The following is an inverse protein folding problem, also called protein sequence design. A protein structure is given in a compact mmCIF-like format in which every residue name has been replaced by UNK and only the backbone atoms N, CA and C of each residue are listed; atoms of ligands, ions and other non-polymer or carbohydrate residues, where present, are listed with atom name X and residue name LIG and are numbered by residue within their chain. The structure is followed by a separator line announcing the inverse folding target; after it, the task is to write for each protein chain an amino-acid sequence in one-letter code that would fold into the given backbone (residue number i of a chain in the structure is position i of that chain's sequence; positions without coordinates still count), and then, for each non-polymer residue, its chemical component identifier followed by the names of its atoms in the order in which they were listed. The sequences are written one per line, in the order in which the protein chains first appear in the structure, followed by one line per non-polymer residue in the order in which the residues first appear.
data_IF_215807783067
#
_entry.id   IF_215807783067
#
_cell.length_a   1.000
_cell.length_b   1.000
_cell.length_c   1.000
_cell.angle_alpha   90.00
_cell.angle_beta   90.00
_cell.angle_gamma   90.00
#
_symmetry.space_group_name_H-M   'P 1'
#
loop_
_entity.id
_entity.type
_entity.pdbx_description
1 polymer ?
#
# COMPACT_ATOMS: atom_id res chain seq x y z
N UNK A 1 -16.93 -3.88 -49.31
CA UNK A 1 -15.68 -4.16 -48.95
C UNK A 1 -15.32 -4.09 -47.52
N UNK A 2 -14.39 -4.75 -46.89
CA UNK A 2 -13.76 -4.83 -45.26
C UNK A 2 -12.45 -4.30 -45.37
N UNK A 3 -11.85 -3.75 -44.40
CA UNK A 3 -10.99 -3.32 -43.61
C UNK A 3 -11.24 -3.02 -42.18
N UNK A 4 -11.01 -3.93 -41.19
CA UNK A 4 -10.19 -4.23 -40.42
C UNK A 4 -9.67 -3.13 -38.77
N UNK A 5 -10.28 -3.54 -38.21
CA UNK A 5 -9.77 -2.92 -36.99
C UNK A 5 -9.72 -4.04 -36.04
N UNK A 6 -8.65 -4.86 -35.87
CA UNK A 6 -8.50 -5.92 -34.80
C UNK A 6 -8.23 -5.28 -33.51
N UNK A 7 -8.85 -6.00 -32.75
CA UNK A 7 -8.88 -6.60 -31.65
C UNK A 7 -7.97 -6.77 -30.73
N UNK A 8 -7.76 -5.66 -29.34
CA UNK A 8 -6.84 -5.71 -28.63
C UNK A 8 -7.63 -6.04 -27.26
N UNK A 9 -8.40 -7.08 -27.29
CA UNK A 9 -8.87 -8.32 -25.93
C UNK A 9 -7.54 -9.40 -26.39
N UNK A 10 -6.61 -9.31 -25.16
CA UNK A 10 -5.68 -9.99 -25.40
C UNK A 10 -5.03 -10.05 -23.56
N UNK A 11 -5.91 -11.24 -23.25
CA UNK A 11 -5.76 -12.46 -22.51
C UNK A 11 -6.22 -12.10 -21.19
N UNK A 12 -6.84 -11.72 -20.51
CA UNK A 12 -7.09 -12.31 -18.77
C UNK A 12 -7.60 -13.71 -19.65
N UNK A 13 -6.58 -14.73 -19.38
CA UNK A 13 -6.45 -16.12 -19.46
C UNK A 13 -6.39 -16.60 -18.45
N UNK A 14 -6.69 -16.47 -17.29
CA UNK A 14 -6.87 -16.95 -16.03
C UNK A 14 -8.03 -18.20 -16.25
N UNK A 15 -7.20 -19.33 -16.68
CA UNK A 15 -7.67 -20.49 -16.80
C UNK A 15 -8.02 -21.00 -15.12
N UNK A 16 -9.30 -21.25 -15.01
CA UNK A 16 -9.98 -22.02 -13.78
C UNK A 16 -10.08 -22.98 -12.97
N UNK A 17 -8.56 -23.45 -13.93
CA UNK A 17 -8.07 -25.27 -13.28
C UNK A 17 -7.03 -25.13 -12.83
N UNK A 18 -6.05 -24.30 -12.15
CA UNK A 18 -5.05 -24.46 -11.76
C UNK A 18 -4.96 -23.45 -10.62
N UNK A 19 -5.52 -23.21 -9.29
CA UNK A 19 -5.37 -23.03 -8.22
C UNK A 19 -5.47 -24.70 -7.86
N UNK A 20 -3.59 -24.27 -6.97
CA UNK A 20 -3.21 -25.85 -6.14
C UNK A 20 -4.35 -25.60 -5.58
N UNK A 21 -4.97 -26.98 -4.68
CA UNK A 21 -5.80 -27.46 -3.83
C UNK A 21 -4.76 -26.58 -2.61
N UNK A 22 -6.16 -26.61 -1.45
CA UNK A 22 -5.69 -26.08 -0.18
C UNK A 22 -4.48 -27.18 0.21
N UNK A 23 -4.83 -28.39 0.13
CA UNK A 23 -3.97 -29.38 0.50
C UNK A 23 -2.44 -29.05 -0.10
N UNK A 24 -2.25 -28.65 -1.47
CA UNK A 24 -1.26 -28.97 -1.79
C UNK A 24 -0.16 -27.31 -1.51
N UNK A 25 -0.96 -26.41 -0.80
CA UNK A 25 -0.27 -25.52 -0.37
C UNK A 25 -0.03 -25.67 0.99
N UNK A 26 -0.79 -27.01 1.78
CA UNK A 26 -1.02 -27.21 3.14
C UNK A 26 0.83 -27.95 3.11
N UNK A 27 1.01 -28.98 2.07
CA UNK A 27 2.09 -29.94 2.29
C UNK A 27 3.63 -29.23 2.21
N UNK A 28 4.51 -29.78 3.49
CA UNK A 28 5.57 -29.05 3.65
C UNK A 28 6.88 -29.51 2.41
N UNK A 29 7.05 -27.99 2.09
CA UNK A 29 8.60 -27.96 0.96
C UNK A 29 9.61 -29.14 1.61
N UNK A 30 9.88 -29.88 0.45
CA UNK A 30 11.24 -31.26 1.33
C UNK A 30 12.41 -30.49 0.71
N UNK A 31 12.17 -30.46 -0.76
CA UNK A 31 13.17 -29.57 -1.02
C UNK A 31 13.11 -28.34 -1.80
N UNK A 32 14.62 -27.56 -2.11
CA UNK A 32 14.29 -26.14 -3.05
C UNK A 32 13.74 -26.41 -4.17
N UNK A 33 14.36 -27.58 -5.32
CA UNK A 33 13.88 -28.45 -6.37
C UNK A 33 11.97 -28.41 -6.50
N UNK A 34 11.31 -28.92 -5.20
CA UNK A 34 10.33 -29.00 -5.31
C UNK A 34 9.55 -27.72 -5.08
N UNK A 35 10.45 -26.85 -4.39
CA UNK A 35 9.60 -25.01 -4.59
C UNK A 35 9.60 -24.33 -5.77
N UNK A 36 10.76 -24.78 -6.52
CA UNK A 36 10.80 -24.22 -8.04
C UNK A 36 9.89 -24.88 -9.22
N UNK A 37 9.53 -26.42 -8.88
CA UNK A 37 8.54 -26.88 -9.76
C UNK A 37 7.16 -26.96 -9.71
N UNK A 38 6.78 -26.62 -8.20
CA UNK A 38 5.40 -26.47 -7.70
C UNK A 38 5.02 -25.15 -8.32
N UNK A 39 4.09 -25.23 -9.61
CA UNK A 39 3.68 -23.94 -10.14
C UNK A 39 2.82 -22.81 -9.48
N UNK A 40 2.46 -23.30 -8.19
CA UNK A 40 1.31 -22.20 -6.67
C UNK A 40 2.98 -21.53 -5.75
N UNK A 41 3.85 -22.44 -5.69
CA UNK A 41 5.15 -21.09 -4.94
C UNK A 41 5.60 -20.53 -6.16
N UNK A 42 6.08 -21.02 -7.21
CA UNK A 42 6.46 -19.71 -8.50
C UNK A 42 5.56 -18.88 -8.91
N UNK A 43 4.56 -19.55 -9.47
CA UNK A 43 3.35 -18.53 -9.27
C UNK A 43 3.27 -16.85 -8.03
N UNK A 44 3.51 -17.61 -6.63
CA UNK A 44 3.15 -16.87 -5.44
C UNK A 44 4.80 -15.77 -5.70
N UNK A 45 5.90 -16.04 -5.72
CA UNK A 45 7.44 -15.76 -6.39
C UNK A 45 7.05 -14.71 -7.04
N UNK A 46 6.54 -14.48 -8.52
CA UNK A 46 6.49 -14.02 -9.65
C UNK A 46 5.53 -13.11 -9.64
N UNK A 47 4.12 -13.39 -8.60
CA UNK A 47 3.13 -12.32 -8.84
C UNK A 47 3.47 -10.91 -8.14
N UNK A 48 3.30 -9.89 -8.67
CA UNK A 48 3.21 -8.69 -8.62
C UNK A 48 2.09 -7.82 -7.85
N UNK A 49 1.05 -8.79 -6.95
CA UNK A 49 0.25 -8.22 -6.09
C UNK A 49 0.47 -7.47 -4.86
N UNK A 50 1.28 -7.88 -4.02
CA UNK A 50 2.33 -6.83 -2.85
C UNK A 50 2.24 -5.58 -3.22
N UNK A 51 3.56 -5.18 -4.74
CA UNK A 51 4.19 -4.19 -5.38
C UNK A 51 2.93 -3.63 -5.86
N UNK A 52 1.63 -4.04 -6.25
CA UNK A 52 0.63 -3.05 -7.05
C UNK A 52 -0.19 -2.70 -5.12
N UNK A 53 -0.19 -3.61 -4.49
CA UNK A 53 -1.23 -3.00 -3.04
C UNK A 53 -0.03 -2.38 -2.49
N UNK A 54 1.32 -2.44 -2.32
CA UNK A 54 1.94 -0.98 -1.55
C UNK A 54 1.84 0.44 -2.43
N UNK A 55 1.77 0.26 -3.70
CA UNK A 55 1.68 1.36 -4.77
C UNK A 55 0.44 2.40 -4.39
N UNK A 56 -0.56 1.40 -4.65
CA UNK A 56 -1.68 1.79 -4.31
C UNK A 56 -2.11 2.53 -3.17
N UNK A 57 -1.40 1.86 -1.73
CA UNK A 57 -1.63 2.02 -0.72
C UNK A 57 -0.83 3.86 -0.23
N UNK A 58 0.19 3.71 -1.01
CA UNK A 58 1.12 4.48 -1.01
C UNK A 58 0.13 6.11 -1.71
N UNK A 59 -0.39 5.38 -2.65
CA UNK A 59 -1.18 6.82 -3.28
C UNK A 59 -2.62 7.19 -2.67
N UNK A 60 -2.60 6.52 -1.83
CA UNK A 60 -4.04 6.29 -0.86
C UNK A 60 -3.43 7.62 0.51
N UNK A 61 -2.73 7.48 0.65
CA UNK A 61 -1.80 7.79 2.16
C UNK A 61 -1.26 9.42 1.63
N UNK A 62 -1.00 9.87 0.00
CA UNK A 62 -0.54 10.69 -0.08
C UNK A 62 -2.11 12.01 -0.68
N UNK A 63 -3.26 11.11 -0.94
CA UNK A 63 -3.96 11.42 -1.31
C UNK A 63 -4.69 12.28 -0.11
N UNK A 64 -4.37 11.43 1.24
CA UNK A 64 -5.25 11.52 2.41
C UNK A 64 -4.38 12.57 2.77
N UNK A 65 -3.24 12.84 2.73
CA UNK A 65 -2.24 13.95 3.39
C UNK A 65 -2.72 15.47 2.86
N UNK A 66 -2.71 15.16 1.13
CA UNK A 66 -3.53 16.24 1.00
C UNK A 66 -4.52 16.77 0.98
N UNK A 67 -5.35 15.97 1.17
CA UNK A 67 -6.76 16.29 1.89
C UNK A 67 -6.88 16.90 3.27
N UNK A 68 -5.67 16.38 3.96
CA UNK A 68 -5.42 16.89 5.44
C UNK A 68 -4.73 18.46 5.36
N UNK A 69 -3.67 18.87 4.39
CA UNK A 69 -3.11 20.04 4.32
C UNK A 69 -3.97 21.19 3.82
N UNK A 70 -5.56 20.48 3.52
CA UNK A 70 -6.41 21.18 2.99
C UNK A 70 -6.99 22.01 4.19
N UNK A 71 -7.58 20.61 4.78
CA UNK A 71 -8.68 20.62 6.32
C UNK A 71 -7.72 21.29 7.34
N UNK A 72 -6.39 21.69 7.38
CA UNK A 72 -5.51 21.91 8.33
C UNK A 72 -5.35 23.52 8.36
N UNK A 73 -5.50 24.04 6.78
CA UNK A 73 -5.48 25.06 6.09
C UNK A 73 -6.93 26.42 6.92
N UNK A 74 -7.79 25.48 6.44
CA UNK A 74 -9.19 25.69 6.64
C UNK A 74 -9.45 25.88 8.33
N UNK A 75 -8.59 25.43 8.97
CA UNK A 75 -8.68 25.11 10.08
C UNK A 75 -8.07 26.48 11.12
N UNK A 76 -6.81 26.55 10.28
CA UNK A 76 -6.25 28.11 10.61
C UNK A 76 -6.76 29.42 10.48
N UNK A 77 -7.53 29.16 9.23
CA UNK A 77 -8.83 30.65 8.95
C UNK A 77 -9.18 30.58 9.46
N UNK A 78 -10.57 29.88 9.89
CA UNK A 78 -11.12 29.63 11.08
C UNK A 78 -10.95 29.80 12.18
N UNK A 79 -9.64 29.61 12.79
CA UNK A 79 -9.18 30.02 14.08
C UNK A 79 -8.50 31.39 14.21
N UNK A 80 -8.69 32.30 13.27
CA UNK A 80 -7.08 33.30 12.89
C UNK A 80 -6.22 33.52 13.09
N UNK A 81 -5.72 32.65 12.84
CA UNK A 81 -4.01 32.30 12.77
C UNK A 81 -3.73 32.22 11.81
N UNK A 82 -3.89 32.68 10.58
CA UNK A 82 -3.53 32.45 9.24
C UNK A 82 -2.82 33.48 9.23
N UNK A 83 -1.71 34.04 8.96
CA UNK A 83 -0.54 34.35 8.55
C UNK A 83 -1.02 35.13 7.01
N UNK A 84 -1.46 34.57 6.25
CA UNK A 84 -1.67 35.17 4.82
C UNK A 84 -2.70 35.42 4.39
N UNK A 85 -3.96 35.50 5.53
CA UNK A 85 -5.24 35.80 5.28
C UNK A 85 -5.93 37.04 6.39
N UNK A 86 -4.16 37.55 7.33
CA UNK A 86 -4.83 38.79 8.16
C UNK A 86 -6.47 38.77 8.71
N UNK A 87 -6.72 39.63 9.65
CA UNK A 87 -7.52 39.65 10.50
C UNK A 87 -8.88 39.91 9.90
N UNK A 88 -9.57 38.51 9.41
CA UNK A 88 -10.60 38.56 8.49
C UNK A 88 -11.65 38.03 9.80
N UNK A 89 -12.65 38.91 9.99
CA UNK A 89 -13.85 38.17 10.98
C UNK A 89 -14.51 37.11 9.86
N UNK A 90 -15.31 36.12 10.51
CA UNK A 90 -15.67 35.28 9.41
C UNK A 90 -17.38 35.35 9.74
N UNK A 91 -17.10 35.86 11.45
CA UNK A 91 -18.64 35.61 11.87
C UNK A 91 -19.02 36.83 12.32
N UNK A 92 -20.10 37.58 12.69
CA UNK A 92 -20.64 38.45 13.55
C UNK A 92 -20.58 38.06 14.84
N UNK A 93 -19.49 38.78 15.87
CA UNK A 93 -19.35 38.37 17.08
C UNK A 93 -20.59 38.31 18.21
N UNK A 94 -21.89 39.12 17.74
CA UNK A 94 -22.89 39.38 17.99
C UNK A 94 -24.12 38.43 17.75
N UNK A 95 -23.70 37.50 16.52
CA UNK A 95 -24.94 36.66 16.32
C UNK A 95 -24.46 35.37 17.09
N UNK A 96 -25.25 34.86 18.20
CA UNK A 96 -24.69 33.69 19.00
C UNK A 96 -24.96 32.93 17.66
N UNK A 97 -25.96 32.33 17.80
CA UNK A 97 -25.71 31.08 16.09
C UNK A 97 -24.55 30.92 14.96
N UNK A 98 -24.25 31.90 14.90
CA UNK A 98 -23.21 31.86 13.71
C UNK A 98 -22.09 31.59 14.23
N UNK A 99 -21.62 32.11 15.69
CA UNK A 99 -21.07 31.50 16.78
C UNK A 99 -20.75 30.04 16.95
N UNK A 100 -21.60 29.52 17.59
CA UNK A 100 -22.06 27.89 17.84
C UNK A 100 -21.91 27.25 16.38
N UNK A 101 -21.78 27.62 15.25
CA UNK A 101 -21.95 27.19 14.32
C UNK A 101 -20.36 27.17 13.31
N UNK A 102 -19.45 28.04 13.93
CA UNK A 102 -18.16 28.33 13.96
C UNK A 102 -17.33 27.52 14.97
N UNK A 103 -18.22 27.41 16.07
CA UNK A 103 -17.52 26.34 16.94
C UNK A 103 -17.62 24.64 16.80
N UNK A 104 -18.98 24.00 16.53
CA UNK A 104 -19.49 23.10 15.80
C UNK A 104 -18.39 23.16 14.48
N UNK A 105 -17.91 24.05 13.77
CA UNK A 105 -16.88 23.41 12.73
C UNK A 105 -15.99 23.45 12.95
N UNK A 106 -15.25 23.81 13.84
CA UNK A 106 -14.01 23.66 14.22
C UNK A 106 -13.94 22.22 14.76
N UNK A 107 -14.47 22.23 15.65
CA UNK A 107 -14.78 20.71 16.11
C UNK A 107 -14.70 19.30 15.09
N UNK A 108 -15.93 19.92 14.59
CA UNK A 108 -15.38 18.57 13.65
C UNK A 108 -14.55 18.24 12.31
N UNK A 109 -14.06 19.25 12.76
CA UNK A 109 -12.64 19.48 11.29
C UNK A 109 -11.56 19.07 12.07
N UNK A 110 -11.18 19.45 13.59
CA UNK A 110 -10.85 18.59 14.40
C UNK A 110 -10.63 17.28 14.16
N UNK A 111 -12.07 16.47 14.88
CA UNK A 111 -12.50 15.60 14.76
C UNK A 111 -11.97 14.48 13.56
N UNK A 112 -12.05 15.01 12.37
CA UNK A 112 -12.15 14.60 10.69
C UNK A 112 -10.67 14.61 11.14
N UNK A 113 -9.25 15.41 11.39
CA UNK A 113 -8.34 15.43 11.55
C UNK A 113 -7.52 14.41 12.44
N UNK A 114 -8.20 14.17 13.71
CA UNK A 114 -7.97 12.98 14.00
C UNK A 114 -7.46 11.74 13.53
N UNK A 115 -8.97 11.44 13.29
CA UNK A 115 -9.51 10.65 12.49
C UNK A 115 -8.54 9.83 11.09
N UNK A 116 -8.27 10.79 10.56
CA UNK A 116 -7.61 11.02 8.72
C UNK A 116 -6.19 10.30 9.14
N UNK A 117 -5.56 11.08 10.64
CA UNK A 117 -4.19 11.05 11.36
C UNK A 117 -3.86 9.53 11.42
N UNK A 118 -4.74 8.79 12.22
CA UNK A 118 -4.95 7.50 12.86
C UNK A 118 -4.97 6.51 11.72
N UNK A 119 -6.06 7.14 10.79
CA UNK A 119 -6.11 5.88 9.54
C UNK A 119 -4.70 6.11 8.73
N UNK A 120 -4.38 7.40 8.38
CA UNK A 120 -2.91 7.41 7.84
C UNK A 120 -1.67 6.98 8.38
N UNK A 121 -1.87 6.73 10.19
CA UNK A 121 -0.77 5.83 10.74
C UNK A 121 -0.80 4.21 10.50
N UNK A 122 -2.15 3.97 10.61
CA UNK A 122 -2.32 2.59 10.32
C UNK A 122 -2.05 2.29 9.16
N UNK A 123 -2.03 2.89 7.77
CA UNK A 123 -1.57 2.86 6.76
C UNK A 123 -0.08 2.43 6.19
N UNK A 124 0.61 3.38 7.19
CA UNK A 124 2.37 3.37 7.03
C UNK A 124 2.58 2.05 7.91
N UNK A 125 1.92 1.47 8.60
CA UNK A 125 2.07 0.50 9.30
C UNK A 125 1.93 -0.56 8.58
N UNK A 126 0.59 -0.92 7.48
CA UNK A 126 0.39 -1.40 6.85
C UNK A 126 1.52 -2.01 5.39
N UNK A 127 1.41 -0.62 4.88
CA UNK A 127 2.72 -0.17 3.94
C UNK A 127 4.07 -0.67 4.57
N UNK A 128 4.41 -0.46 5.98
CA UNK A 128 6.03 -1.15 6.32
C UNK A 128 6.30 -2.63 6.43
N UNK A 129 4.95 -3.12 6.95
CA UNK A 129 4.59 -4.86 6.69
C UNK A 129 4.69 -5.27 4.96
N UNK A 130 3.72 -4.89 4.12
CA UNK A 130 4.13 -5.04 2.30
C UNK A 130 5.69 -4.72 2.25
N UNK A 131 6.34 -3.83 2.92
CA UNK A 131 7.44 -3.28 1.94
C UNK A 131 8.72 -4.63 2.58
N UNK A 132 8.35 -5.24 4.28
CA UNK A 132 9.08 -6.13 4.23
C UNK A 132 8.87 -7.96 3.73
N UNK A 133 7.29 -7.82 3.42
CA UNK A 133 6.69 -9.14 2.96
C UNK A 133 7.43 -8.88 1.44
N UNK A 134 7.45 -8.33 0.45
CA UNK A 134 8.21 -7.74 -0.74
C UNK A 134 9.98 -8.10 -0.42
N UNK A 135 10.02 -7.51 0.62
CA UNK A 135 11.67 -7.76 0.49
C UNK A 135 11.85 -9.68 1.00
N UNK A 136 11.43 -9.60 1.52
CA UNK A 136 11.65 -11.66 2.22
C UNK A 136 11.40 -11.86 0.98
N UNK A 137 9.89 -12.11 0.03
CA UNK A 137 9.86 -12.43 -1.42
C UNK A 137 11.01 -12.24 -2.12
N UNK A 138 11.17 -11.26 -2.28
CA UNK A 138 12.77 -11.09 -3.22
C UNK A 138 14.09 -11.78 -2.69
N UNK A 139 14.62 -11.98 -1.51
CA UNK A 139 15.60 -12.70 -1.10
C UNK A 139 15.04 -14.40 -1.12
N UNK A 140 13.95 -14.35 -1.02
CA UNK A 140 14.03 -15.87 -1.44
C UNK A 140 13.92 -16.49 -2.68
N UNK A 141 13.49 -15.81 -3.69
CA UNK A 141 13.20 -15.32 -5.14
C UNK A 141 14.71 -15.72 -5.36
N UNK A 142 15.85 -15.08 -4.68
CA UNK A 142 16.90 -14.94 -5.42
C UNK A 142 17.78 -16.54 -4.30
N UNK A 143 17.55 -16.69 -3.33
CA UNK A 143 17.73 -17.76 -2.81
C UNK A 143 17.77 -19.00 -3.81
N UNK A 144 16.20 -18.99 -4.02
CA UNK A 144 15.77 -20.68 -4.75
C UNK A 144 16.34 -20.49 -6.35
N UNK A 145 16.97 -19.31 -7.15
CA UNK A 145 17.41 -18.83 -8.18
C UNK A 145 18.96 -19.40 -8.02
N UNK A 146 19.75 -19.15 -7.18
CA UNK A 146 20.98 -19.44 -6.94
C UNK A 146 21.42 -21.20 -7.02
N UNK A 147 20.22 -21.93 -5.58
CA UNK A 147 20.32 -23.29 -5.37
C UNK A 147 19.91 -23.90 -7.08
N UNK A 148 19.16 -23.43 -7.48
CA UNK A 148 18.24 -24.10 -8.67
C UNK A 148 19.48 -24.11 -10.13
N UNK A 149 20.08 -23.13 -10.01
CA UNK A 149 21.27 -22.63 -11.19
C UNK A 149 22.51 -23.80 -10.16
N UNK A 150 22.37 -24.37 -9.47
CA UNK A 150 23.90 -25.14 -8.53
C UNK A 150 24.81 -23.64 -8.07
N UNK A 151 24.66 -22.96 -8.18
CA UNK A 151 25.09 -21.41 -7.64
C UNK A 151 25.10 -22.03 -5.95
N UNK A 152 26.09 -23.04 -5.26
CA UNK A 152 26.07 -23.20 -3.81
C UNK A 152 26.97 -21.94 -3.18
N UNK A 153 26.24 -21.40 -1.79
CA UNK A 153 26.33 -20.46 -1.38
C UNK A 153 27.74 -21.08 -0.62
N UNK A 154 28.99 -20.84 -1.35
CA UNK A 154 30.28 -21.51 -0.54
C UNK A 154 30.41 -21.12 1.10
N UNK A 155 29.85 -21.78 1.71
CA UNK A 155 30.15 -22.08 3.25
C UNK A 155 31.56 -22.78 3.54
N UNK A 156 32.81 -21.99 2.46
CA UNK A 156 34.00 -22.32 2.56
C UNK A 156 34.33 -21.01 3.41
N UNK A 157 34.11 -20.24 4.29
CA UNK A 157 34.96 -18.93 5.03
C UNK A 157 34.70 -19.22 6.43
N UNK A 158 34.52 -20.09 7.16
CA UNK A 158 34.41 -20.23 8.67
C UNK A 158 34.64 -21.96 9.15
N UNK A 159 35.91 -22.39 8.62
CA UNK A 159 36.68 -22.94 9.57
C UNK A 159 38.19 -23.02 9.29
N UNK A 160 38.75 -22.07 9.71
CA UNK A 160 40.18 -22.34 10.28
C UNK A 160 41.09 -21.01 10.63
N UNK A 161 41.06 -20.46 11.08
CA UNK A 161 41.97 -20.17 12.27
C UNK A 161 41.55 -19.73 13.41
#
# INVERSE_FOLDING_TARGET
MPEDTKNTQNTLRNSPGENGTSEELMKPLETIKEAMDRSSVRRSLENNVLDMSTWELMKFIEHENGQNKVIRKLLHVLLGDDPDIGDVDIVDRNNVAQLETLENSIFLLQEVLSYSDETIHLLNESRSKLALAIEQRSQLKTRLLKVYKGESEDESGLRNK
#
